data_IF_393024744439
#
_entry.id   IF_393024744439
#
_cell.length_a   1.000
_cell.length_b   1.000
_cell.length_c   1.000
_cell.angle_alpha   90.00
_cell.angle_beta   90.00
_cell.angle_gamma   90.00
#
_symmetry.space_group_name_H-M   'P 1'
#
loop_
_entity.id
_entity.type
_entity.pdbx_description
1 polymer ?
#
# COMPACT_ATOMS: atom_id res chain seq x y z
N UNK A 1 25.11 3.14 -28.47
CA UNK A 1 26.49 3.72 -28.20
C UNK A 1 26.73 4.00 -27.00
N UNK A 2 27.43 3.38 -26.22
CA UNK A 2 28.95 2.81 -25.68
C UNK A 2 28.90 4.29 -24.52
N UNK A 3 28.79 3.66 -23.02
CA UNK A 3 30.02 3.60 -22.29
C UNK A 3 29.48 2.54 -21.15
N UNK A 4 30.39 1.83 -21.17
CA UNK A 4 30.51 0.89 -20.17
C UNK A 4 31.81 0.90 -18.62
N UNK A 5 31.44 0.28 -17.76
CA UNK A 5 32.78 0.32 -16.98
C UNK A 5 33.16 1.32 -16.18
N UNK A 6 33.37 1.63 -14.81
CA UNK A 6 34.64 1.22 -13.81
C UNK A 6 34.05 1.55 -12.56
N UNK A 7 34.23 0.03 -11.98
CA UNK A 7 35.38 0.21 -10.88
C UNK A 7 34.58 -1.71 -9.68
N UNK A 8 35.39 -2.49 -9.86
CA UNK A 8 35.25 -3.39 -9.02
C UNK A 8 36.85 -4.20 -8.52
N UNK A 9 36.72 -4.59 -7.30
CA UNK A 9 37.92 -4.86 -6.53
C UNK A 9 38.58 -4.17 -5.48
N UNK A 10 38.98 -4.53 -4.24
CA UNK A 10 38.64 -6.05 -3.15
C UNK A 10 39.58 -5.48 -1.84
N UNK A 11 39.03 -5.93 -0.66
CA UNK A 11 40.33 -5.96 -0.24
C UNK A 11 39.64 -6.60 1.46
N UNK A 12 39.41 -7.90 1.46
CA UNK A 12 39.01 -8.63 2.87
C UNK A 12 40.60 -9.41 2.95
N UNK A 13 41.32 -9.54 3.86
CA UNK A 13 41.24 -11.33 4.60
C UNK A 13 40.88 -10.96 6.13
N UNK A 14 40.14 -11.91 6.71
CA UNK A 14 39.71 -13.05 7.16
C UNK A 14 40.91 -13.20 8.54
N UNK A 15 40.05 -13.85 9.33
CA UNK A 15 41.08 -14.31 10.78
C UNK A 15 39.72 -15.33 11.95
N UNK A 16 39.27 -16.07 11.42
CA UNK A 16 39.22 -17.62 12.81
C UNK A 16 40.05 -17.94 13.32
N UNK A 17 40.39 -18.56 14.43
CA UNK A 17 39.49 -19.57 14.92
C UNK A 17 39.32 -19.12 16.45
N UNK A 18 38.42 -20.55 16.72
CA UNK A 18 37.70 -20.65 18.17
C UNK A 18 38.94 -21.14 19.01
N UNK A 19 38.86 -20.94 20.98
CA UNK A 19 38.49 -22.48 20.75
C UNK A 19 37.57 -21.97 22.64
N UNK A 20 36.80 -23.50 22.44
CA UNK A 20 36.49 -23.96 24.07
C UNK A 20 35.41 -23.84 25.28
N UNK A 21 34.42 -24.76 25.03
CA UNK A 21 33.77 -25.47 26.30
C UNK A 21 33.49 -24.19 27.39
N UNK A 22 31.78 -24.80 27.58
CA UNK A 22 31.47 -25.33 28.79
C UNK A 22 30.09 -26.18 28.74
N UNK A 23 29.89 -27.11 29.15
CA UNK A 23 28.64 -27.96 29.53
C UNK A 23 27.96 -27.43 30.64
N UNK A 24 26.90 -26.90 30.44
CA UNK A 24 26.21 -27.76 31.43
C UNK A 24 24.74 -27.70 31.11
N UNK A 25 24.16 -29.51 31.04
CA UNK A 25 22.50 -29.13 31.49
C UNK A 25 22.20 -28.61 32.61
N UNK A 26 20.72 -28.33 32.62
CA UNK A 26 19.62 -28.53 33.53
C UNK A 26 18.56 -28.51 32.94
N UNK A 27 17.68 -29.51 33.26
CA UNK A 27 16.22 -29.74 33.05
C UNK A 27 15.42 -30.81 33.87
N UNK A 28 14.42 -30.93 34.66
CA UNK A 28 13.25 -30.02 34.68
C UNK A 28 12.60 -29.54 35.52
N UNK A 29 11.48 -28.78 35.93
CA UNK A 29 10.78 -29.10 37.11
C UNK A 29 9.65 -28.61 36.41
N UNK A 30 8.49 -30.13 36.38
CA UNK A 30 7.27 -29.84 36.42
C UNK A 30 6.35 -29.37 37.66
N UNK A 31 5.35 -28.51 37.65
CA UNK A 31 4.69 -28.54 38.60
C UNK A 31 3.25 -28.81 38.13
N UNK A 32 2.74 -29.72 38.72
CA UNK A 32 1.89 -29.93 38.72
C UNK A 32 0.92 -29.44 39.72
N UNK A 33 -0.77 -28.64 39.40
CA UNK A 33 -1.52 -28.04 40.58
C UNK A 33 -2.71 -28.66 40.12
N UNK A 34 -3.21 -29.55 40.91
CA UNK A 34 -4.53 -30.29 40.83
C UNK A 34 -6.10 -29.63 40.82
N UNK A 35 -7.11 -30.65 39.87
CA UNK A 35 -8.18 -30.36 39.52
C UNK A 35 -8.71 -30.13 41.23
N UNK A 36 -9.69 -29.30 41.23
CA UNK A 36 -10.70 -29.37 42.07
C UNK A 36 -12.38 -29.25 41.40
N UNK A 37 -13.02 -30.22 41.60
CA UNK A 37 -14.27 -30.30 41.28
C UNK A 37 -15.18 -29.52 42.11
N UNK A 38 -16.45 -28.85 41.60
CA UNK A 38 -17.52 -28.83 41.95
C UNK A 38 -18.14 -26.67 42.09
N UNK A 39 -18.51 -26.42 41.15
CA UNK A 39 -20.35 -26.53 41.58
C UNK A 39 -20.92 -25.25 40.39
N UNK A 40 -22.17 -26.24 39.03
CA UNK A 40 -22.72 -26.11 38.52
C UNK A 40 -23.39 -24.96 39.24
N UNK A 41 -23.75 -23.37 38.76
CA UNK A 41 -24.87 -22.65 38.59
C UNK A 41 -25.42 -22.17 37.44
N UNK A 42 -26.75 -22.51 37.14
CA UNK A 42 -27.74 -22.57 36.17
C UNK A 42 -27.52 -20.66 36.02
N UNK A 43 -26.98 -19.94 35.19
CA UNK A 43 -27.28 -19.15 34.74
C UNK A 43 -28.46 -19.15 33.64
N UNK A 44 -29.66 -18.75 34.63
CA UNK A 44 -31.12 -18.35 33.37
C UNK A 44 -30.69 -17.23 32.77
N UNK A 45 -30.21 -17.46 31.28
CA UNK A 45 -30.18 -16.56 30.24
C UNK A 45 -31.80 -15.60 29.98
N UNK A 46 -32.44 -14.67 30.47
CA UNK A 46 -33.13 -13.97 30.11
C UNK A 46 -32.80 -13.50 28.70
N UNK A 47 -33.56 -13.48 27.69
CA UNK A 47 -33.51 -12.79 26.36
C UNK A 47 -33.93 -11.24 26.71
N UNK A 48 -33.30 -10.19 26.60
CA UNK A 48 -33.88 -8.79 26.59
C UNK A 48 -33.62 -8.59 24.96
N UNK A 49 -35.05 -8.26 24.09
CA UNK A 49 -35.71 -8.43 23.44
C UNK A 49 -35.13 -6.58 23.11
N UNK A 50 -33.96 -5.91 22.85
CA UNK A 50 -33.74 -4.48 22.86
C UNK A 50 -32.54 -4.37 22.01
N UNK A 51 -33.45 -3.59 20.16
CA UNK A 51 -32.43 -3.90 19.53
C UNK A 51 -30.73 -3.15 19.80
N UNK A 52 -29.78 -2.94 19.71
CA UNK A 52 -28.91 -1.98 19.63
C UNK A 52 -28.81 -0.92 19.21
N UNK A 53 -28.62 0.32 20.08
CA UNK A 53 -28.95 1.77 19.27
C UNK A 53 -27.96 2.17 18.09
N UNK A 54 -27.53 2.40 17.59
CA UNK A 54 -26.41 2.90 16.38
C UNK A 54 -25.46 3.66 17.16
N UNK A 55 -24.63 3.41 17.30
CA UNK A 55 -23.02 4.29 17.45
C UNK A 55 -23.57 5.82 17.03
N UNK A 56 -22.77 6.71 17.85
CA UNK A 56 -23.01 8.17 17.76
C UNK A 56 -22.52 8.76 16.55
N UNK A 57 -23.16 9.29 15.66
CA UNK A 57 -21.98 9.39 14.54
C UNK A 57 -21.41 10.31 15.12
N UNK A 58 -19.69 10.36 14.36
CA UNK A 58 -18.60 11.18 14.54
C UNK A 58 -19.32 12.59 14.14
N UNK A 59 -19.34 13.54 15.13
CA UNK A 59 -19.09 15.16 15.04
C UNK A 59 -18.34 15.44 13.36
N UNK A 60 -19.42 16.13 12.84
CA UNK A 60 -19.34 16.37 11.43
C UNK A 60 -18.14 17.44 11.75
N UNK A 61 -17.26 17.21 11.71
CA UNK A 61 -15.86 18.61 11.45
C UNK A 61 -16.86 19.96 10.74
N UNK A 62 -16.86 20.32 11.94
CA UNK A 62 -17.33 21.60 10.95
C UNK A 62 -16.39 22.46 9.84
N UNK A 63 -16.69 22.06 8.78
CA UNK A 63 -15.75 22.53 7.43
C UNK A 63 -16.14 24.33 7.98
N UNK A 64 -15.46 25.10 8.77
CA UNK A 64 -15.09 26.16 8.63
C UNK A 64 -14.85 26.37 6.73
N UNK A 65 -15.68 27.33 6.27
CA UNK A 65 -16.19 27.71 5.32
C UNK A 65 -14.44 28.75 4.52
N UNK A 66 -13.84 28.74 5.02
CA UNK A 66 -12.15 29.09 5.01
C UNK A 66 -11.71 28.36 3.75
N UNK A 67 -11.61 29.08 2.78
CA UNK A 67 -10.54 28.10 1.25
C UNK A 67 -9.43 27.70 1.72
N UNK A 68 -9.25 26.29 1.19
CA UNK A 68 -8.27 26.02 1.43
C UNK A 68 -6.98 26.52 1.78
N UNK A 69 -6.49 26.05 2.90
CA UNK A 69 -5.47 27.30 2.74
C UNK A 69 -4.11 26.67 1.97
N UNK A 70 -3.94 27.34 1.04
CA UNK A 70 -3.31 27.39 0.31
C UNK A 70 -1.38 27.49 0.65
N UNK A 71 -0.61 26.68 0.84
CA UNK A 71 1.01 26.71 1.01
C UNK A 71 1.64 27.73 0.18
N UNK A 72 1.60 27.78 -1.20
CA UNK A 72 2.48 29.19 -1.72
C UNK A 72 0.55 30.34 -1.86
N UNK A 73 0.91 31.63 -1.62
CA UNK A 73 0.50 32.87 -1.80
C UNK A 73 1.17 34.14 -1.80
N UNK A 74 0.25 35.06 -2.47
CA UNK A 74 0.68 36.39 -2.50
C UNK A 74 0.64 37.13 -1.26
N UNK A 75 1.54 37.64 -0.65
CA UNK A 75 1.82 38.56 0.08
C UNK A 75 1.01 40.09 -0.27
N UNK A 76 0.35 40.78 0.54
CA UNK A 76 -0.18 42.01 0.26
C UNK A 76 1.36 43.46 -0.13
N UNK A 77 2.59 42.67 0.18
CA UNK A 77 3.69 43.58 -0.47
C UNK A 77 3.91 43.32 -2.07
N UNK A 78 3.06 42.56 -2.45
CA UNK A 78 2.93 41.50 -3.82
C UNK A 78 3.74 40.08 -4.40
N UNK A 79 4.50 40.05 -3.26
CA UNK A 79 5.90 39.04 -3.31
C UNK A 79 5.01 37.29 -3.00
N UNK A 80 5.22 36.49 -3.36
CA UNK A 80 5.00 34.97 -3.57
C UNK A 80 6.12 34.61 -2.52
N UNK A 81 4.79 33.45 -1.51
CA UNK A 81 5.30 32.85 -0.28
C UNK A 81 5.49 31.59 -0.14
N UNK A 82 5.80 30.74 0.26
CA UNK A 82 5.86 29.76 0.41
C UNK A 82 5.96 29.06 2.01
N UNK A 83 4.97 29.19 3.04
CA UNK A 83 4.88 28.96 4.57
C UNK A 83 5.67 29.87 5.09
N UNK A 84 5.69 31.60 4.77
CA UNK A 84 6.18 32.18 5.17
C UNK A 84 7.78 32.92 4.80
N UNK A 85 8.35 31.88 3.58
CA UNK A 85 9.97 32.42 3.07
C UNK A 85 9.54 32.87 1.56
N UNK A 86 10.04 33.94 1.12
CA UNK A 86 9.34 34.56 -0.07
C UNK A 86 10.12 33.58 -1.41
N UNK A 87 9.52 33.38 -1.88
CA UNK A 87 10.49 32.58 -2.89
C UNK A 87 11.69 33.13 -4.01
N UNK A 88 11.69 34.42 -3.67
CA UNK A 88 12.79 35.26 -4.46
C UNK A 88 14.07 35.09 -3.76
N UNK A 89 13.88 34.36 -1.88
CA UNK A 89 15.13 34.85 -1.02
C UNK A 89 15.45 33.25 -1.06
N UNK A 90 14.48 32.40 -1.30
CA UNK A 90 14.85 30.93 -1.52
C UNK A 90 15.30 30.62 -3.02
N UNK A 91 15.17 31.51 -4.30
CA UNK A 91 15.93 31.42 -5.18
C UNK A 91 17.45 32.05 -5.03
N UNK A 92 17.50 33.00 -4.37
CA UNK A 92 18.51 33.88 -4.13
C UNK A 92 19.46 32.93 -3.28
N UNK A 93 18.91 32.02 -2.14
CA UNK A 93 19.38 30.71 -1.75
C UNK A 93 20.09 29.46 -2.42
N UNK A 94 19.49 29.53 -3.73
CA UNK A 94 19.61 27.99 -4.38
C UNK A 94 20.86 28.43 -5.09
N UNK A 95 21.80 27.44 -5.05
CA UNK A 95 23.01 27.34 -6.11
C UNK A 95 22.65 27.32 -7.41
N UNK A 96 21.38 26.75 -8.19
CA UNK A 96 20.87 27.06 -9.57
C UNK A 96 19.45 26.74 -9.56
N UNK A 97 19.38 27.69 -10.98
CA UNK A 97 18.29 27.65 -11.25
C UNK A 97 17.87 26.88 -12.82
N UNK A 98 16.52 26.21 -13.04
CA UNK A 98 15.56 26.18 -12.27
C UNK A 98 15.62 25.22 -11.10
N UNK A 99 15.08 25.28 -10.04
CA UNK A 99 14.60 24.21 -9.05
C UNK A 99 13.15 24.48 -8.27
N UNK A 100 12.88 23.08 -7.95
CA UNK A 100 11.67 22.66 -7.20
C UNK A 100 12.08 23.37 -5.50
N UNK A 101 10.63 23.85 -5.54
CA UNK A 101 10.90 24.02 -4.16
C UNK A 101 8.93 23.46 -3.40
N UNK A 102 9.11 23.01 -2.67
CA UNK A 102 7.99 22.35 -1.83
C UNK A 102 7.47 22.65 -0.32
N UNK A 103 6.55 22.58 -0.09
CA UNK A 103 6.30 22.78 1.27
C UNK A 103 6.04 21.87 2.08
N UNK A 104 6.96 21.28 3.18
CA UNK A 104 6.75 20.15 3.53
C UNK A 104 5.58 20.43 4.92
N UNK A 105 4.72 21.21 5.30
CA UNK A 105 3.80 21.66 6.12
C UNK A 105 2.62 21.09 5.15
N UNK A 106 2.49 21.58 3.80
CA UNK A 106 1.43 20.80 2.92
C UNK A 106 1.62 19.35 2.57
N UNK A 107 2.75 18.96 2.67
CA UNK A 107 2.68 17.19 2.29
C UNK A 107 1.83 16.44 3.85
N UNK A 108 2.62 16.85 4.98
CA UNK A 108 2.01 16.54 5.81
C UNK A 108 0.75 16.76 6.36
N UNK A 109 -0.11 18.30 6.20
CA UNK A 109 -1.45 18.37 5.26
C UNK A 109 -2.05 17.72 5.08
N UNK A 110 -1.81 17.39 3.69
CA UNK A 110 -2.40 16.50 2.54
C UNK A 110 -2.10 14.99 3.19
N UNK A 111 -1.41 14.38 3.92
CA UNK A 111 -1.24 12.82 4.36
C UNK A 111 -2.30 12.98 5.69
N UNK A 112 -2.17 13.83 6.47
CA UNK A 112 -3.26 13.98 7.45
C UNK A 112 -4.72 13.93 7.48
N UNK A 113 -4.98 14.77 6.26
CA UNK A 113 -6.54 14.80 5.99
C UNK A 113 -6.48 13.00 5.44
N UNK A 114 -5.87 12.50 4.77
CA UNK A 114 -6.23 10.97 4.53
C UNK A 114 -6.62 9.82 5.51
N UNK A 115 -5.49 10.16 6.04
CA UNK A 115 -5.34 9.71 7.51
C UNK A 115 -6.89 9.62 8.45
N UNK A 116 -6.93 10.67 8.66
CA UNK A 116 -7.92 11.45 10.21
C UNK A 116 -9.45 10.87 8.89
N UNK A 117 -9.91 11.02 7.45
CA UNK A 117 -10.87 10.57 6.93
C UNK A 117 -11.03 9.14 6.81
N UNK A 118 -10.33 8.14 6.95
CA UNK A 118 -9.60 6.74 7.11
C UNK A 118 -9.94 6.35 9.21
N UNK A 119 -10.06 7.45 10.04
CA UNK A 119 -10.17 7.05 11.04
C UNK A 119 -10.77 5.89 11.77
N UNK A 120 -10.86 4.80 12.38
CA UNK A 120 -11.86 3.68 13.12
C UNK A 120 -11.79 2.62 11.96
N UNK A 121 -11.42 2.64 10.54
CA UNK A 121 -11.20 1.61 9.47
C UNK A 121 -9.76 0.68 10.00
N UNK A 122 -9.76 -0.42 9.61
CA UNK A 122 -8.30 -0.66 9.13
C UNK A 122 -7.93 -0.33 7.74
N UNK A 123 -6.67 0.32 8.00
CA UNK A 123 -6.62 1.01 6.24
C UNK A 123 -5.26 1.62 6.22
N UNK A 124 -4.64 1.08 4.73
CA UNK A 124 -2.83 1.84 4.34
C UNK A 124 -3.50 2.77 4.03
N UNK A 125 -2.89 3.94 4.07
CA UNK A 125 -3.25 5.23 2.90
C UNK A 125 -1.53 5.00 1.95
N UNK A 126 -1.25 4.34 0.82
CA UNK A 126 -0.32 4.21 0.56
C UNK A 126 -0.11 5.46 -0.48
N UNK A 127 1.15 6.18 -0.32
CA UNK A 127 1.54 7.25 -1.71
C UNK A 127 1.92 6.36 -3.03
N UNK A 128 1.61 6.80 -4.01
CA UNK A 128 2.24 6.39 -5.08
C UNK A 128 3.17 7.06 -5.47
N UNK A 129 4.73 6.01 -5.56
CA UNK A 129 5.86 6.95 -5.48
C UNK A 129 6.13 7.36 -7.21
N UNK A 130 5.42 6.84 -8.04
CA UNK A 130 5.92 7.73 -9.43
C UNK A 130 4.97 9.17 -9.21
N UNK A 131 4.56 9.67 -8.43
CA UNK A 131 4.50 11.15 -8.17
C UNK A 131 5.12 12.10 -7.94
N UNK A 132 5.74 11.60 -6.88
CA UNK A 132 7.65 12.18 -6.48
C UNK A 132 8.57 11.30 -6.00
N UNK A 133 9.11 10.84 -6.37
CA UNK A 133 10.20 9.91 -5.84
C UNK A 133 11.62 10.58 -5.45
N UNK A 134 11.20 12.02 -4.76
CA UNK A 134 12.20 12.33 -3.97
C UNK A 134 12.04 11.78 -2.46
N UNK A 135 14.02 11.33 -2.01
CA UNK A 135 13.79 10.49 -0.94
C UNK A 135 13.58 11.49 0.44
N UNK A 136 13.76 12.50 0.11
CA UNK A 136 13.17 13.08 1.47
C UNK A 136 11.97 13.50 1.65
N UNK A 137 11.01 13.53 0.41
CA UNK A 137 9.42 13.46 0.67
C UNK A 137 9.28 11.69 0.98
N UNK A 138 9.84 10.84 0.46
CA UNK A 138 9.72 9.31 1.04
C UNK A 138 10.01 9.53 1.75
N UNK A 139 11.14 9.92 3.08
CA UNK A 139 11.22 9.35 4.39
C UNK A 139 10.42 10.37 5.27
N UNK A 140 9.85 11.72 4.88
CA UNK A 140 8.96 12.24 5.43
C UNK A 140 7.44 11.15 5.76
N UNK A 141 6.95 10.80 4.52
CA UNK A 141 5.76 10.40 4.28
C UNK A 141 6.00 8.91 5.54
N UNK A 142 6.79 7.93 5.05
CA UNK A 142 6.92 7.28 6.20
C UNK A 142 7.03 7.83 7.66
N UNK A 143 7.37 8.80 7.85
CA UNK A 143 7.30 9.01 9.97
C UNK A 143 6.08 9.44 9.68
N UNK A 144 5.39 9.73 8.57
CA UNK A 144 3.97 9.83 9.36
C UNK A 144 3.27 8.83 9.32
N UNK A 145 3.42 7.55 9.26
CA UNK A 145 2.65 6.38 8.94
C UNK A 145 2.46 5.94 7.76
N UNK A 146 2.95 6.55 6.60
CA UNK A 146 2.06 5.90 4.91
C UNK A 146 2.78 4.44 4.80
N UNK A 147 2.38 4.12 3.75
CA UNK A 147 2.52 3.01 2.97
C UNK A 147 2.96 3.41 1.75
N UNK A 148 3.76 2.49 0.79
CA UNK A 148 3.97 2.63 -0.79
C UNK A 148 3.68 1.60 -1.71
N UNK A 149 3.63 3.21 -2.48
CA UNK A 149 2.37 2.03 -4.10
C UNK A 149 3.49 1.99 -5.16
N UNK A 150 3.72 1.42 -5.99
CA UNK A 150 5.37 1.22 -6.27
C UNK A 150 4.39 0.66 -8.33
N UNK A 151 5.86 1.08 -8.72
CA UNK A 151 5.40 0.46 -10.06
C UNK A 151 6.17 0.06 -10.97
N UNK A 152 7.59 -0.48 -10.50
CA UNK A 152 9.15 -0.69 -10.52
C UNK A 152 9.98 -1.25 -9.54
N UNK A 153 10.94 -2.39 -9.88
CA UNK A 153 11.88 -2.57 -8.40
C UNK A 153 12.86 -1.52 -8.36
N UNK A 154 13.22 -0.64 -8.77
CA UNK A 154 13.79 0.99 -8.92
C UNK A 154 12.89 1.42 -7.66
N UNK A 155 11.89 1.57 -8.01
CA UNK A 155 11.16 2.34 -6.89
C UNK A 155 10.66 1.27 -5.50
N UNK A 156 10.40 0.15 -5.70
CA UNK A 156 10.70 -1.10 -4.14
C UNK A 156 12.17 -0.21 -3.62
N UNK A 157 12.91 -0.59 -4.38
CA UNK A 157 14.38 -0.35 -3.60
C UNK A 157 14.70 1.14 -3.06
N UNK A 158 13.99 2.44 -3.72
CA UNK A 158 13.72 3.21 -3.15
C UNK A 158 12.96 3.87 -2.04
N UNK A 159 11.90 2.91 -2.38
CA UNK A 159 10.87 2.99 -0.58
C UNK A 159 11.66 1.77 0.23
N UNK A 160 12.52 0.57 0.19
CA UNK A 160 12.89 0.02 1.51
C UNK A 160 14.50 0.89 1.72
N UNK A 161 14.90 1.96 0.76
CA UNK A 161 16.00 2.78 1.00
C UNK A 161 15.03 4.00 2.09
N UNK A 162 14.38 3.97 1.77
CA UNK A 162 13.43 5.38 2.10
C UNK A 162 12.71 4.77 3.92
N UNK A 163 12.95 3.49 3.68
CA UNK A 163 12.65 3.14 5.42
C UNK A 163 11.11 2.37 5.39
N UNK A 164 10.22 2.18 3.98
CA UNK A 164 9.07 1.99 4.19
C UNK A 164 8.99 0.33 4.64
N UNK A 165 7.62 0.16 5.27
CA UNK A 165 7.54 -1.01 5.96
C UNK A 165 6.93 -2.08 4.58
N UNK A 166 8.08 -3.19 4.56
CA UNK A 166 7.66 -3.79 2.52
C UNK A 166 5.96 -4.45 3.31
N UNK A 167 5.26 -5.00 4.34
CA UNK A 167 3.71 -5.36 4.77
C UNK A 167 2.78 -4.25 4.57
N UNK A 168 3.19 -3.03 4.35
CA UNK A 168 2.50 -1.76 3.28
C UNK A 168 3.07 -1.14 2.33
N UNK A 169 3.52 -2.10 1.85
CA UNK A 169 3.89 -1.47 -0.08
C UNK A 169 3.02 -2.57 -0.63
N UNK A 170 2.72 -1.86 -1.88
CA UNK A 170 2.14 -2.47 -3.07
C UNK A 170 3.11 -2.29 -4.17
N UNK A 171 2.93 -3.41 -5.15
CA UNK A 171 3.43 -3.44 -6.10
C UNK A 171 2.27 -3.99 -7.16
N UNK A 172 2.26 -2.74 -8.05
CA UNK A 172 1.46 -2.96 -9.18
C UNK A 172 2.38 -3.04 -10.49
N UNK A 173 1.73 -2.56 -12.37
CA UNK A 173 2.14 -2.80 -13.18
C UNK A 173 1.69 -3.48 -14.14
N UNK A 174 1.33 -3.19 -15.57
CA UNK A 174 1.06 -4.54 -16.23
C UNK A 174 2.14 -4.89 -17.42
N UNK A 175 3.54 -4.81 -16.69
CA UNK A 175 4.52 -5.31 -17.03
C UNK A 175 5.64 -5.38 -16.35
N UNK A 176 5.43 -5.78 -15.47
CA UNK A 176 6.78 -6.32 -14.16
C UNK A 176 7.53 -7.35 -14.63
N UNK A 177 8.42 -7.06 -14.33
CA UNK A 177 9.66 -8.04 -15.16
C UNK A 177 9.96 -9.25 -13.86
N UNK A 178 10.60 -10.62 -14.04
CA UNK A 178 10.63 -11.39 -13.48
C UNK A 178 11.58 -11.00 -12.28
N UNK A 179 12.93 -10.30 -12.63
CA UNK A 179 13.47 -10.05 -11.41
C UNK A 179 12.75 -9.10 -10.62
N UNK A 180 12.06 -8.17 -11.49
CA UNK A 180 11.39 -6.99 -10.21
C UNK A 180 10.57 -8.11 -8.97
N UNK A 181 10.00 -8.91 -9.76
CA UNK A 181 9.25 -9.82 -8.82
C UNK A 181 9.72 -10.37 -8.12
N UNK A 182 10.99 -10.96 -8.02
CA UNK A 182 11.80 -12.05 -7.20
C UNK A 182 12.07 -11.14 -6.53
N UNK A 183 12.46 -9.68 -6.07
CA UNK A 183 12.81 -8.88 -5.16
C UNK A 183 11.37 -8.39 -4.59
N UNK A 184 10.31 -8.21 -4.92
CA UNK A 184 9.11 -8.14 -4.41
C UNK A 184 8.46 -9.28 -3.39
N UNK A 185 8.91 -10.30 -3.36
CA UNK A 185 8.72 -11.83 -3.25
C UNK A 185 9.74 -11.95 -2.04
N UNK A 186 11.03 -11.59 -2.36
CA UNK A 186 11.91 -11.73 -1.22
C UNK A 186 11.55 -10.39 -0.37
N UNK A 187 11.27 -9.07 -0.54
CA UNK A 187 10.71 -8.15 0.24
C UNK A 187 9.45 -8.47 1.33
N UNK A 188 8.79 -9.10 0.59
CA UNK A 188 7.29 -9.64 1.27
C UNK A 188 6.38 -8.35 0.75
N UNK A 189 5.97 -7.90 -0.35
CA UNK A 189 5.43 -6.60 -0.41
C UNK A 189 3.93 -7.46 -0.90
N UNK A 190 2.95 -6.76 -1.15
CA UNK A 190 1.66 -7.22 -1.64
C UNK A 190 2.21 -6.49 -3.21
N UNK A 191 1.23 -8.15 -4.44
CA UNK A 191 1.66 -7.73 -5.84
C UNK A 191 0.59 -7.65 -6.55
N UNK A 192 0.32 -7.16 -7.23
CA UNK A 192 -1.26 -7.04 -8.05
C UNK A 192 -0.95 -8.10 -9.39
N UNK A 193 -1.72 -8.41 -9.32
CA UNK A 193 -2.20 -9.40 -10.55
C UNK A 193 -2.80 -8.70 -11.35
N UNK A 194 -1.98 -8.24 -12.72
CA UNK A 194 -2.91 -7.76 -14.09
C UNK A 194 -2.99 -8.31 -14.88
N UNK A 195 -2.84 -9.52 -15.35
CA UNK A 195 -3.19 -10.07 -16.71
C UNK A 195 -2.59 -11.81 -16.36
N UNK A 196 -2.95 -12.57 -17.31
CA UNK A 196 -2.35 -14.28 -17.09
C UNK A 196 -0.68 -14.51 -17.18
N UNK A 197 0.21 -13.63 -17.92
CA UNK A 197 1.35 -13.72 -17.86
C UNK A 197 2.14 -13.47 -16.61
N UNK A 198 1.40 -12.23 -15.93
CA UNK A 198 1.94 -11.56 -14.79
C UNK A 198 1.63 -12.68 -13.59
N UNK A 199 0.53 -12.91 -13.43
CA UNK A 199 0.05 -14.86 -13.06
C UNK A 199 1.60 -15.65 -12.83
N UNK A 200 1.74 -16.11 -13.90
CA UNK A 200 2.53 -16.83 -14.33
C UNK A 200 4.04 -16.66 -13.78
N UNK A 201 4.55 -15.05 -14.33
CA UNK A 201 5.96 -14.43 -13.53
C UNK A 201 5.68 -14.68 -11.76
N UNK A 202 4.82 -14.30 -11.29
CA UNK A 202 4.47 -14.18 -9.71
C UNK A 202 4.76 -15.32 -9.36
N UNK A 203 4.53 -16.77 -9.79
CA UNK A 203 4.65 -17.66 -9.34
C UNK A 203 6.07 -18.41 -9.80
N UNK A 204 6.48 -18.00 -10.73
CA UNK A 204 7.68 -18.23 -10.68
C UNK A 204 8.85 -17.48 -9.90
N UNK A 205 8.31 -16.36 -9.46
CA UNK A 205 9.04 -15.54 -8.62
C UNK A 205 8.91 -15.90 -6.98
N UNK A 206 8.15 -16.47 -6.72
CA UNK A 206 7.96 -17.12 -5.41
C UNK A 206 8.50 -18.13 -5.16
N UNK A 207 8.51 -19.29 -6.16
CA UNK A 207 9.15 -20.35 -6.55
C UNK A 207 10.47 -19.78 -6.42
N UNK A 208 11.82 -18.77 -7.28
CA UNK A 208 12.90 -18.94 -7.01
C UNK A 208 13.27 -18.59 -5.45
N UNK A 209 12.08 -17.37 -5.01
CA UNK A 209 12.20 -16.60 -3.74
C UNK A 209 12.05 -17.56 -2.85
N UNK A 210 11.43 -18.55 -2.96
CA UNK A 210 11.52 -19.85 -1.35
C UNK A 210 10.12 -19.25 -0.87
N UNK A 211 9.20 -18.26 -0.90
CA UNK A 211 8.68 -16.98 -0.15
C UNK A 211 6.95 -17.12 -0.79
N UNK A 212 6.24 -17.48 -0.08
CA UNK A 212 4.76 -16.87 -0.81
C UNK A 212 4.32 -15.79 -1.03
N UNK A 213 4.02 -15.30 -1.84
CA UNK A 213 3.55 -13.74 -1.85
C UNK A 213 2.15 -13.24 -1.75
N UNK A 214 1.71 -12.65 -1.14
CA UNK A 214 0.49 -11.89 -0.87
C UNK A 214 0.04 -11.11 -2.27
N UNK A 215 -1.20 -11.34 -2.87
CA UNK A 215 -1.58 -11.09 -3.79
C UNK A 215 -2.92 -10.42 -4.01
N UNK A 216 -3.31 -9.55 -5.00
CA UNK A 216 -4.56 -8.94 -5.10
C UNK A 216 -4.69 -9.15 -6.30
N UNK A 217 -6.27 -8.96 -7.03
CA UNK A 217 -6.06 -9.22 -8.39
C UNK A 217 -7.07 -8.17 -8.42
N UNK A 218 -6.22 -7.48 -9.47
CA UNK A 218 -6.39 -6.31 -10.58
C UNK A 218 -7.91 -6.41 -11.34
N UNK A 219 -8.97 -5.73 -10.63
CA UNK A 219 -10.31 -6.01 -11.58
C UNK A 219 -10.18 -4.62 -12.19
N UNK A 220 -11.24 -5.09 -13.61
CA UNK A 220 -11.58 -3.79 -14.59
C UNK A 220 -13.17 -3.66 -13.85
N UNK A 221 -13.66 -3.05 -13.12
CA UNK A 221 -15.37 -2.74 -12.76
C UNK A 221 -16.24 -2.28 -13.95
N UNK A 222 -17.65 -3.32 -14.41
CA UNK A 222 -18.36 -2.92 -15.52
C UNK A 222 -18.97 -1.64 -14.97
N UNK A 223 -18.00 -0.09 -15.23
CA UNK A 223 -19.15 0.62 -14.88
C UNK A 223 -19.70 1.11 -15.71
N UNK A 224 -21.14 1.39 -15.29
CA UNK A 224 -21.88 1.95 -16.21
C UNK A 224 -21.63 2.88 -17.42
N UNK A 225 -21.76 2.86 -19.04
CA UNK A 225 -21.34 3.80 -19.68
C UNK A 225 -22.23 5.03 -19.32
N UNK A 226 -23.51 4.93 -19.82
CA UNK A 226 -24.14 5.81 -18.97
C UNK A 226 -24.42 6.76 -17.82
N UNK A 227 -23.71 6.41 -16.73
CA UNK A 227 -23.38 6.74 -15.44
C UNK A 227 -21.78 7.42 -16.00
N UNK A 228 -20.59 6.82 -16.39
CA UNK A 228 -19.64 7.27 -16.69
C UNK A 228 -18.99 7.31 -17.69
N UNK A 229 -19.20 7.50 -18.91
CA UNK A 229 -18.75 7.80 -20.21
C UNK A 229 -17.04 7.37 -20.18
N UNK A 230 -16.86 8.28 -19.84
CA UNK A 230 -14.56 7.92 -19.57
C UNK A 230 -14.12 6.86 -18.98
N UNK A 231 -14.92 6.01 -18.10
CA UNK A 231 -14.16 5.60 -17.15
C UNK A 231 -14.47 4.08 -18.14
N UNK A 232 -15.90 3.80 -18.29
CA UNK A 232 -16.43 2.64 -18.82
C UNK A 232 -15.65 2.50 -20.17
N UNK A 233 -15.56 3.42 -21.09
CA UNK A 233 -14.64 3.48 -22.38
C UNK A 233 -13.34 3.22 -22.13
N UNK A 234 -12.23 4.11 -21.12
CA UNK A 234 -11.39 3.68 -20.79
C UNK A 234 -10.64 2.50 -20.17
N UNK A 235 -11.85 1.45 -19.57
CA UNK A 235 -11.75 0.27 -18.95
C UNK A 235 -11.61 -1.18 -20.10
N UNK A 236 -12.86 -0.44 -21.46
CA UNK A 236 -12.70 -1.65 -22.32
C UNK A 236 -11.46 -1.47 -22.77
N UNK A 237 -10.74 -0.34 -23.19
CA UNK A 237 -9.65 0.14 -24.60
C UNK A 237 -8.44 -0.62 -23.20
N UNK A 238 -8.28 -0.29 -22.15
CA UNK A 238 -7.10 -0.40 -21.23
C UNK A 238 -6.46 -1.70 -20.90
N UNK A 239 -5.06 -1.28 -21.11
CA UNK A 239 -3.94 -2.38 -21.24
C UNK A 239 -3.78 -3.04 -19.92
N UNK A 240 -4.52 -2.43 -18.91
CA UNK A 240 -5.24 -2.62 -17.39
C UNK A 240 -5.86 -3.69 -16.89
N UNK A 241 -4.98 -4.71 -15.86
CA UNK A 241 -6.51 -5.29 -15.12
C UNK A 241 -7.19 -6.15 -16.17
N UNK A 242 -8.23 -7.07 -15.20
CA UNK A 242 -8.42 -8.35 -15.73
C UNK A 242 -10.37 -7.67 -15.95
N UNK A 243 -10.43 -8.39 -17.29
CA UNK A 243 -12.06 -8.46 -17.92
C UNK A 243 -12.68 -9.15 -16.66
N UNK A 244 -14.20 -9.21 -16.61
CA UNK A 244 -14.79 -9.61 -15.31
C UNK A 244 -15.16 -11.16 -16.09
N UNK A 245 -14.68 -11.61 -17.83
CA UNK A 245 -15.08 -12.46 -17.85
C UNK A 245 -14.27 -14.00 -17.82
N UNK A 246 -12.93 -13.17 -17.13
CA UNK A 246 -11.54 -13.91 -17.08
C UNK A 246 -11.62 -14.18 -15.50
N UNK A 247 -12.28 -13.79 -14.65
CA UNK A 247 -12.02 -13.90 -13.50
C UNK A 247 -12.17 -15.65 -13.06
N UNK A 248 -13.40 -16.31 -13.24
CA UNK A 248 -13.00 -17.37 -13.04
C UNK A 248 -11.82 -18.33 -12.96
N UNK A 249 -11.01 -17.86 -13.96
CA UNK A 249 -9.92 -18.85 -14.43
C UNK A 249 -8.81 -18.47 -13.67
N UNK A 250 -8.57 -17.10 -13.28
CA UNK A 250 -7.62 -16.47 -12.07
C UNK A 250 -8.40 -17.09 -11.26
N UNK A 251 -9.29 -17.22 -10.53
CA UNK A 251 -9.51 -18.23 -9.18
C UNK A 251 -8.76 -19.44 -9.13
N UNK A 252 -9.43 -20.25 -10.41
CA UNK A 252 -9.07 -21.62 -10.98
C UNK A 252 -7.17 -21.75 -10.48
N UNK A 253 -6.52 -20.67 -11.25
CA UNK A 253 -5.12 -20.95 -11.23
C UNK A 253 -4.64 -20.28 -10.15
N UNK A 254 -5.17 -19.52 -9.07
CA UNK A 254 -4.35 -19.05 -7.60
C UNK A 254 -5.14 -20.23 -6.94
N UNK A 255 -5.85 -21.45 -7.06
CA UNK A 255 -6.32 -22.19 -6.05
C UNK A 255 -5.30 -23.38 -6.78
N UNK A 256 -4.98 -23.11 -7.35
CA UNK A 256 -4.00 -24.57 -8.00
C UNK A 256 -2.37 -24.09 -7.69
N UNK A 257 -2.19 -22.58 -7.28
CA UNK A 257 -0.78 -22.00 -7.01
C UNK A 257 -0.78 -21.77 -5.33
N UNK A 258 -1.89 -22.56 -4.86
CA UNK A 258 -2.03 -22.20 -3.29
C UNK A 258 -0.54 -22.24 -2.34
N UNK A 259 0.47 -23.29 -3.06
CA UNK A 259 1.72 -23.29 -1.96
C UNK A 259 2.63 -21.97 -2.35
N UNK A 260 2.46 -21.24 -3.80
CA UNK A 260 3.33 -19.93 -4.23
C UNK A 260 2.85 -18.33 -3.95
N UNK A 261 1.12 -18.88 -4.29
CA UNK A 261 0.69 -17.25 -3.49
C UNK A 261 -0.65 -17.59 -2.63
N UNK A 262 -1.11 -15.68 -2.64
CA UNK A 262 -1.92 -15.94 -1.41
C UNK A 262 -2.95 -15.17 -1.68
N UNK A 263 -4.30 -15.47 -2.24
CA UNK A 263 -4.70 -13.94 -2.66
C UNK A 263 -5.61 -13.82 -1.50
N UNK A 264 -4.78 -12.04 -1.05
CA UNK A 264 -5.53 -11.40 -0.07
C UNK A 264 -6.33 -10.36 -0.74
N UNK A 265 -6.95 -10.21 -1.29
CA UNK A 265 -7.68 -8.96 -2.14
C UNK A 265 -8.59 -8.72 -3.53
N UNK A 266 -8.56 -7.77 -3.39
CA UNK A 266 -9.02 -6.94 -4.99
C UNK A 266 -8.83 -5.44 -5.26
N UNK A 267 -8.61 -5.68 -6.39
CA UNK A 267 -7.94 -3.72 -6.56
C UNK A 267 -8.05 -2.99 -7.66
N UNK A 268 -8.78 -2.04 -8.04
CA UNK A 268 -9.51 -1.06 -8.64
C UNK A 268 -8.35 0.00 -8.89
N UNK A 269 -8.32 0.67 -9.93
CA UNK A 269 -7.96 1.82 -10.21
C UNK A 269 -8.87 2.90 -11.52
N UNK A 270 -9.54 3.70 -10.93
CA UNK A 270 -10.65 4.03 -11.69
C UNK A 270 -10.41 5.56 -12.37
N UNK A 271 -9.00 5.84 -12.15
CA UNK A 271 -8.16 6.46 -13.07
C UNK A 271 -7.83 8.10 -12.41
N UNK A 272 -7.31 8.88 -12.87
CA UNK A 272 -6.57 10.32 -12.60
C UNK A 272 -7.62 11.46 -12.39
N UNK A 273 -7.09 12.24 -11.56
CA UNK A 273 -7.98 13.69 -11.54
C UNK A 273 -9.43 13.67 -12.00
N UNK A 274 -9.79 12.75 -10.92
CA UNK A 274 -11.09 12.26 -10.37
C UNK A 274 -11.53 14.01 -9.33
N UNK A 275 -12.63 14.21 -10.04
CA UNK A 275 -13.12 15.42 -9.31
C UNK A 275 -14.51 15.52 -8.51
N UNK A 276 -15.14 14.69 -8.84
CA UNK A 276 -16.21 14.15 -7.90
C UNK A 276 -16.36 12.63 -7.21
N UNK A 277 -16.82 12.20 -5.85
CA UNK A 277 -16.67 10.80 -5.43
C UNK A 277 -17.40 9.95 -5.71
N UNK A 278 -18.60 10.39 -7.12
CA UNK A 278 -19.67 9.37 -6.79
C UNK A 278 -19.11 8.56 -7.66
N UNK A 279 -17.69 8.23 -8.73
CA UNK A 279 -17.78 6.96 -9.28
C UNK A 279 -17.19 5.80 -8.30
N UNK A 280 -16.28 6.16 -7.02
CA UNK A 280 -15.96 5.53 -6.34
C UNK A 280 -17.28 5.01 -4.97
N UNK A 281 -18.15 5.60 -4.82
CA UNK A 281 -19.77 5.37 -4.39
C UNK A 281 -20.08 4.11 -5.23
N UNK A 282 -20.02 4.15 -6.25
CA UNK A 282 -20.80 3.17 -7.14
C UNK A 282 -19.59 2.09 -7.56
N UNK A 283 -18.62 2.49 -7.30
CA UNK A 283 -17.62 1.16 -7.46
C UNK A 283 -17.84 0.16 -5.84
N UNK A 284 -17.80 0.68 -4.79
CA UNK A 284 -17.98 0.53 -3.64
C UNK A 284 -19.39 -0.52 -3.65
N UNK A 285 -20.13 0.01 -4.20
CA UNK A 285 -21.58 -0.66 -3.88
C UNK A 285 -21.76 -1.74 -4.77
N UNK A 286 -22.59 -2.92 -4.57
CA UNK A 286 -22.78 -4.51 -4.56
C UNK A 286 -21.68 -5.22 -5.53
N UNK A 287 -21.43 -4.44 -6.71
CA UNK A 287 -20.11 -5.64 -7.75
C UNK A 287 -19.35 -6.05 -6.89
N UNK A 288 -18.49 -5.16 -6.16
CA UNK A 288 -17.08 -5.10 -5.51
C UNK A 288 -17.64 -6.18 -3.91
N UNK A 289 -18.02 -5.84 -3.31
CA UNK A 289 -18.31 -6.52 -2.07
C UNK A 289 -19.23 -8.18 -2.41
N UNK A 290 -20.05 -8.15 -3.61
CA UNK A 290 -20.70 -9.72 -3.84
C UNK A 290 -19.49 -10.47 -4.45
N UNK A 291 -18.36 -10.08 -5.01
CA UNK A 291 -17.73 -10.25 -6.12
C UNK A 291 -16.43 -10.91 -4.83
N UNK A 292 -16.07 -9.89 -3.48
CA UNK A 292 -15.60 -10.20 -2.71
C UNK A 292 -15.86 -11.50 -1.77
N UNK A 293 -17.25 -11.55 -1.60
CA UNK A 293 -17.96 -13.32 -1.38
C UNK A 293 -17.53 -13.85 -1.71
N UNK A 294 -17.98 -13.99 -2.96
CA UNK A 294 -17.11 -14.92 -4.37
C UNK A 294 -15.54 -15.60 -3.78
N UNK A 295 -15.25 -14.49 -3.57
CA UNK A 295 -14.00 -14.48 -3.69
C UNK A 295 -13.16 -15.66 -2.25
N UNK A 296 -13.88 -15.52 -1.53
CA UNK A 296 -13.46 -15.61 -0.08
C UNK A 296 -14.31 -16.56 0.62
N UNK A 297 -15.18 -17.01 -0.04
CA UNK A 297 -16.25 -18.35 0.43
C UNK A 297 -15.72 -19.36 -0.05
#
# INVERSE_FOLDING_TARGET
MAAANLLSRALLPALNPNPSSHSNRVSPSAVSLRRRHGLTASVRASLSTAAPSPPPRPAAAAADGRAPKRCFRRGADGHLYCEGVRVEDAMGAAERTPFYLYSKPQVVRNFTAYRDALEGLRSIVGYAVKANNNLRVLQLLRELGCGAVLVSGNELRLALRAGFDPTRCIFNGNGKTLEDLVLAAESGVFVNIDSEFDLENIVTAARVAGKKVPVLLRINPDVDPQVHPYVATGNKTSKFGIRNEKLQWFLDSIKSYSNDITLVGVHCHLGSTITKSQPYIVELAPPLPALLCELFE
#
